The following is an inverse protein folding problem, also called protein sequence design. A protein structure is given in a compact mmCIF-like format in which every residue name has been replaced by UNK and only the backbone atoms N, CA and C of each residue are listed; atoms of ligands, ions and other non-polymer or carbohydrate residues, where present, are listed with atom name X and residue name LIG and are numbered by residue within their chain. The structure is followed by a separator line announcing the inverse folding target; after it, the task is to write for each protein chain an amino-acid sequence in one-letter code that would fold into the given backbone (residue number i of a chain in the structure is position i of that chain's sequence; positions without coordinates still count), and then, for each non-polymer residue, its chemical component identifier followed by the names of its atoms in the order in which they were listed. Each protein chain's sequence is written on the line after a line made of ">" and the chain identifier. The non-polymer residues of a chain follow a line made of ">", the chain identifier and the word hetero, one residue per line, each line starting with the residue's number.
data_IF_526779123456
#
_entry.id   IF_526779123456
#
_cell.length_a   1.000
_cell.length_b   1.000
_cell.length_c   1.000
_cell.angle_alpha   90.00
_cell.angle_beta   90.00
_cell.angle_gamma   90.00
#
_symmetry.space_group_name_H-M   'P 1'
#
loop_
_entity.id
_entity.type
_entity.pdbx_description
1 polymer ?
#
# COMPACT_ATOMS: atom_id res chain seq x y z
N UNK A 1 5.27 49.35 17.45
CA UNK A 1 5.03 47.99 16.38
C UNK A 1 3.79 47.23 17.33
N UNK A 2 3.13 46.72 16.57
CA UNK A 2 1.83 46.05 17.47
C UNK A 2 2.14 44.83 17.63
N UNK A 3 1.69 43.99 18.90
CA UNK A 3 1.56 42.57 19.07
C UNK A 3 0.92 41.37 18.17
N UNK A 4 -0.22 42.38 17.63
CA UNK A 4 -0.86 41.50 16.85
C UNK A 4 -0.15 41.30 14.91
N UNK A 5 1.08 42.64 14.30
CA UNK A 5 1.33 42.17 13.29
C UNK A 5 2.16 41.50 13.28
N UNK A 6 3.37 41.13 14.85
CA UNK A 6 3.88 40.67 14.71
C UNK A 6 3.51 39.15 14.57
N UNK A 7 2.61 38.65 15.33
CA UNK A 7 1.45 37.57 15.53
C UNK A 7 1.36 36.68 14.24
N UNK A 8 0.65 37.80 12.72
CA UNK A 8 -0.06 37.41 11.60
C UNK A 8 1.28 37.44 10.99
N UNK A 9 2.46 37.73 10.64
CA UNK A 9 3.77 37.23 10.12
C UNK A 9 4.15 36.33 10.64
N UNK A 10 4.21 35.79 11.64
CA UNK A 10 5.42 34.59 11.88
C UNK A 10 4.60 33.23 12.31
N UNK A 11 3.11 33.75 12.72
CA UNK A 11 2.29 32.33 11.98
C UNK A 11 2.68 31.53 10.75
N UNK A 12 1.98 32.03 9.46
CA UNK A 12 2.10 31.81 8.49
C UNK A 12 3.78 30.82 8.04
N UNK A 13 4.48 31.89 8.46
CA UNK A 13 6.28 31.75 8.20
C UNK A 13 6.53 29.79 8.94
N UNK A 14 6.18 29.67 10.43
CA UNK A 14 6.26 28.58 10.95
C UNK A 14 5.59 27.41 10.71
N UNK A 15 4.65 27.67 9.78
CA UNK A 15 3.63 26.81 9.11
C UNK A 15 4.31 26.28 7.93
N UNK A 16 4.59 27.23 7.51
CA UNK A 16 5.54 27.17 6.02
C UNK A 16 7.08 26.06 6.71
N UNK A 17 7.65 26.48 7.65
CA UNK A 17 8.34 25.92 7.69
C UNK A 17 8.01 24.69 8.38
N UNK A 18 7.01 24.05 8.62
CA UNK A 18 6.28 22.86 9.54
C UNK A 18 5.88 22.03 8.41
N UNK A 19 5.22 22.72 7.15
CA UNK A 19 4.70 22.05 6.10
C UNK A 19 5.71 21.48 5.32
N UNK A 20 7.28 22.45 4.94
CA UNK A 20 8.85 21.70 4.73
C UNK A 20 9.15 20.37 5.32
N UNK A 21 9.02 20.19 6.60
CA UNK A 21 9.57 19.41 7.32
C UNK A 21 8.80 18.19 6.66
N UNK A 22 7.28 18.04 6.43
CA UNK A 22 6.41 16.86 6.43
C UNK A 22 6.79 16.92 4.89
N UNK A 23 7.16 17.62 3.97
CA UNK A 23 7.00 17.29 2.52
C UNK A 23 8.60 16.31 2.50
N UNK A 24 9.61 16.52 3.47
CA UNK A 24 11.20 16.21 3.73
C UNK A 24 10.68 15.17 3.66
N UNK A 25 10.46 14.74 4.93
CA UNK A 25 9.56 13.38 5.42
C UNK A 25 8.83 12.36 4.56
N UNK A 26 8.11 12.96 3.56
CA UNK A 26 7.77 12.07 2.69
C UNK A 26 8.44 11.92 1.23
N UNK A 27 9.19 12.29 1.36
CA UNK A 27 10.65 12.23 0.19
C UNK A 27 11.62 10.96 0.40
N UNK A 28 12.10 10.43 1.61
CA UNK A 28 12.71 9.21 1.96
C UNK A 28 12.29 8.23 2.13
N UNK A 29 10.64 7.82 2.19
CA UNK A 29 9.86 6.66 2.02
C UNK A 29 10.23 6.13 0.60
N UNK A 30 10.19 7.04 -0.40
CA UNK A 30 10.62 6.42 -1.87
C UNK A 30 12.17 6.04 -2.39
N UNK A 31 12.88 6.40 -1.21
CA UNK A 31 14.19 5.52 -1.55
C UNK A 31 14.12 4.53 -0.96
N UNK A 32 13.14 3.90 -0.03
CA UNK A 32 13.11 2.66 0.98
C UNK A 32 12.85 1.91 -0.10
N UNK A 33 11.55 1.78 -0.69
CA UNK A 33 10.58 1.46 -1.57
C UNK A 33 11.63 1.19 -3.19
N UNK A 34 12.44 1.85 -3.73
CA UNK A 34 13.69 1.42 -4.67
C UNK A 34 14.38 0.54 -4.33
N UNK A 35 14.64 0.32 -3.21
CA UNK A 35 15.23 -0.59 -1.92
C UNK A 35 14.91 -2.30 -1.88
N UNK A 36 13.68 -2.31 -1.88
CA UNK A 36 13.34 -3.34 -1.83
C UNK A 36 12.96 -4.15 -2.95
N UNK A 37 12.91 -3.31 -3.83
CA UNK A 37 13.08 -4.18 -5.58
C UNK A 37 14.40 -4.07 -5.63
N UNK A 38 15.12 -4.02 -5.64
CA UNK A 38 16.88 -4.08 -5.92
C UNK A 38 17.33 -5.27 -4.68
N UNK A 39 16.74 -5.80 -3.47
CA UNK A 39 16.95 -6.84 -2.80
C UNK A 39 16.37 -8.26 -3.12
N UNK A 40 14.51 -7.84 -3.61
CA UNK A 40 14.19 -8.88 -4.11
C UNK A 40 14.65 -9.34 -5.58
N UNK A 41 14.64 -8.83 -6.46
CA UNK A 41 15.72 -9.08 -7.91
C UNK A 41 16.90 -9.85 -7.79
N UNK A 42 17.86 -9.00 -6.78
CA UNK A 42 19.16 -9.73 -6.05
C UNK A 42 19.39 -11.20 -5.62
N UNK A 43 17.93 -11.62 -4.98
CA UNK A 43 17.72 -12.33 -3.91
C UNK A 43 17.04 -13.96 -5.00
N UNK A 44 17.00 -13.37 -6.01
CA UNK A 44 15.64 -14.68 -7.27
C UNK A 44 14.67 -14.79 -6.39
N UNK A 45 14.20 -14.54 -5.58
CA UNK A 45 12.92 -14.36 -4.60
C UNK A 45 11.61 -13.61 -5.30
N UNK A 46 10.83 -14.60 -6.16
CA UNK A 46 9.58 -13.94 -7.12
C UNK A 46 8.21 -13.56 -5.83
N UNK A 47 8.09 -12.59 -5.74
CA UNK A 47 7.17 -12.11 -4.46
C UNK A 47 5.94 -12.20 -4.95
N UNK A 48 5.78 -13.64 -5.23
CA UNK A 48 3.95 -14.00 -5.55
C UNK A 48 2.83 -13.62 -4.19
N UNK A 49 2.25 -12.56 -4.23
CA UNK A 49 1.17 -12.35 -3.43
C UNK A 49 0.42 -13.07 -2.99
N UNK A 50 -0.23 -13.88 -3.65
CA UNK A 50 -0.55 -15.18 -3.68
C UNK A 50 -0.11 -16.08 -3.19
N UNK A 51 1.15 -16.29 -2.88
CA UNK A 51 1.99 -17.70 -1.81
C UNK A 51 1.79 -16.78 -0.46
N UNK A 52 1.65 -15.59 -0.07
CA UNK A 52 1.15 -14.80 1.52
C UNK A 52 0.06 -15.18 1.56
N UNK A 53 -1.32 -15.45 1.04
CA UNK A 53 -2.50 -15.40 1.33
C UNK A 53 -2.82 -17.19 1.51
N UNK A 54 -3.59 -17.91 2.93
CA UNK A 54 -3.85 -18.62 3.24
C UNK A 54 -4.23 -19.75 2.27
N UNK A 55 -4.38 -21.23 1.80
CA UNK A 55 -4.60 -21.93 1.02
C UNK A 55 -5.90 -22.07 0.56
N UNK A 56 -6.64 -21.71 1.19
CA UNK A 56 -7.90 -21.77 1.45
C UNK A 56 -8.35 -20.39 0.06
N UNK A 57 -7.90 -19.32 0.74
CA UNK A 57 -8.36 -17.97 -0.24
C UNK A 57 -7.94 -18.22 -1.78
N UNK A 58 -6.38 -18.60 -2.27
CA UNK A 58 -5.95 -18.96 -3.02
C UNK A 58 -7.27 -19.69 -4.03
N UNK A 59 -7.27 -21.08 -3.01
CA UNK A 59 -8.05 -21.99 -3.75
C UNK A 59 -9.58 -21.29 -3.87
N UNK A 60 -10.20 -20.84 -3.68
CA UNK A 60 -11.38 -19.76 -3.97
C UNK A 60 -11.45 -18.83 -4.99
N UNK A 61 -9.99 -18.23 -5.37
CA UNK A 61 -9.35 -17.36 -6.16
C UNK A 61 -9.48 -18.25 -7.67
N UNK A 62 -8.75 -19.12 -7.52
CA UNK A 62 -8.22 -20.10 -8.37
C UNK A 62 -9.82 -20.92 -9.04
N UNK A 63 -10.57 -21.03 -8.81
CA UNK A 63 -12.22 -21.13 -8.39
C UNK A 63 -12.82 -20.20 -9.30
N UNK A 64 -12.26 -18.92 -8.83
CA UNK A 64 -13.76 -17.47 -9.38
C UNK A 64 -14.57 -17.23 -8.00
N UNK A 65 -14.69 -17.89 -6.93
CA UNK A 65 -15.23 -18.15 -6.00
C UNK A 65 -14.92 -16.61 -4.78
N UNK A 66 -14.93 -15.15 -5.13
CA UNK A 66 -14.79 -14.03 -4.86
C UNK A 66 -15.27 -14.05 -3.32
N UNK A 67 -16.45 -13.93 -3.10
CA UNK A 67 -17.62 -14.11 -1.82
C UNK A 67 -16.50 -15.29 -1.17
N UNK A 68 -16.65 -16.45 -1.55
CA UNK A 68 -15.82 -17.28 -0.71
C UNK A 68 -14.32 -16.84 0.10
N UNK A 69 -13.86 -16.35 -1.40
CA UNK A 69 -11.92 -15.82 -1.03
C UNK A 69 -11.98 -14.86 -0.06
N UNK A 70 -13.00 -13.71 0.08
CA UNK A 70 -13.23 -12.88 0.90
C UNK A 70 -13.58 -13.41 2.49
N UNK A 71 -14.30 -14.20 2.53
CA UNK A 71 -14.83 -14.72 3.65
C UNK A 71 -14.00 -15.44 4.54
N UNK A 72 -13.30 -16.61 3.59
CA UNK A 72 -11.79 -17.34 4.23
C UNK A 72 -10.50 -16.24 4.90
N UNK A 73 -10.59 -15.30 3.74
CA UNK A 73 -9.45 -14.12 4.05
C UNK A 73 -9.95 -13.36 5.32
N UNK A 74 -11.28 -13.25 5.96
CA UNK A 74 -11.77 -12.76 7.06
C UNK A 74 -11.58 -13.52 8.31
N UNK A 75 -11.94 -15.12 7.67
CA UNK A 75 -11.79 -16.00 8.85
C UNK A 75 -10.48 -15.88 9.56
N UNK A 76 -9.01 -16.38 8.43
CA UNK A 76 -8.02 -16.84 8.96
C UNK A 76 -7.00 -15.26 9.28
N UNK A 77 -7.07 -14.19 9.12
CA UNK A 77 -6.46 -12.37 9.49
C UNK A 77 -7.33 -11.64 9.80
N UNK A 78 -8.66 -12.27 10.19
CA UNK A 78 -9.47 -10.81 11.24
C UNK A 78 -10.08 -9.62 10.58
N UNK A 79 -9.51 -9.66 9.07
CA UNK A 79 -9.72 -8.15 8.67
C UNK A 79 -11.33 -7.58 8.58
N UNK A 80 -11.53 -6.50 8.87
CA UNK A 80 -12.86 -5.64 8.40
C UNK A 80 -13.26 -6.55 6.68
N UNK A 81 -14.29 -6.25 6.11
CA UNK A 81 -15.32 -6.42 5.45
C UNK A 81 -14.46 -5.70 3.93
N UNK A 82 -14.12 -4.70 3.82
CA UNK A 82 -13.92 -3.89 3.09
C UNK A 82 -12.52 -4.11 2.83
N UNK A 83 -11.61 -4.49 4.07
CA UNK A 83 -10.48 -4.43 3.53
C UNK A 83 -10.05 -6.00 2.84
N UNK A 84 -11.02 -7.16 3.62
CA UNK A 84 -10.73 -8.47 2.53
C UNK A 84 -11.08 -8.24 1.09
N UNK A 85 -12.25 -7.63 0.92
CA UNK A 85 -12.91 -7.14 -0.26
C UNK A 85 -11.46 -6.33 -1.35
N UNK A 86 -11.24 -5.32 -0.65
CA UNK A 86 -10.00 -4.59 -1.29
C UNK A 86 -8.69 -5.60 -1.72
N UNK A 87 -8.46 -6.45 -0.66
CA UNK A 87 -7.24 -7.35 -0.77
C UNK A 87 -7.36 -8.14 -1.98
N UNK A 88 -8.70 -9.23 -1.94
CA UNK A 88 -9.48 -9.89 -3.10
C UNK A 88 -9.44 -9.45 -4.86
N UNK A 89 -9.96 -8.01 -4.54
CA UNK A 89 -10.41 -7.35 -6.18
C UNK A 89 -8.57 -6.86 -5.95
N UNK A 90 -7.73 -6.56 -5.34
CA UNK A 90 -6.05 -6.92 -5.98
C UNK A 90 -5.49 -7.76 -6.72
N UNK A 91 -5.44 -8.99 -5.71
CA UNK A 91 -5.41 -9.88 -6.28
C UNK A 91 -6.07 -10.79 -7.35
N UNK A 92 -7.06 -10.48 -7.74
CA UNK A 92 -8.31 -10.72 -9.21
C UNK A 92 -7.49 -9.87 -10.13
N UNK A 93 -7.42 -8.55 -9.44
CA UNK A 93 -6.56 -8.09 -11.32
C UNK A 93 -5.32 -8.24 -11.38
N UNK A 94 -4.48 -8.34 -10.40
CA UNK A 94 -3.02 -8.98 -10.49
C UNK A 94 -3.02 -10.06 -11.45
N UNK A 95 -3.84 -11.26 -11.22
CA UNK A 95 -4.23 -12.66 -11.98
C UNK A 95 -4.46 -12.34 -13.16
N UNK A 96 -5.52 -11.22 -13.22
CA UNK A 96 -6.13 -11.45 -14.97
C UNK A 96 -4.47 -10.23 -15.62
N UNK A 97 -4.12 -10.02 -15.41
CA UNK A 97 -2.63 -9.02 -15.53
C UNK A 97 -1.51 -10.12 -15.22
N UNK A 98 -1.10 -10.92 -15.67
CA UNK A 98 0.00 -12.01 -15.18
C UNK A 98 1.16 -11.85 -15.64
N UNK A 99 1.28 -10.88 -16.54
CA UNK A 99 2.54 -9.81 -17.57
C UNK A 99 1.99 -8.57 -17.77
N UNK A 100 2.67 -7.51 -17.50
CA UNK A 100 2.08 -6.45 -17.77
C UNK A 100 2.69 -6.56 -19.23
N UNK A 101 2.13 -6.98 -20.42
CA UNK A 101 2.30 -7.13 -21.58
C UNK A 101 1.98 -5.53 -22.63
N UNK A 102 3.07 -4.60 -22.45
CA UNK A 102 3.39 -3.32 -23.63
C UNK A 102 2.60 -2.25 -23.26
N UNK A 103 2.79 -1.15 -22.29
CA UNK A 103 2.70 0.11 -22.82
C UNK A 103 4.12 0.44 -22.19
#
# INVERSE_FOLDING_TARGET
>A
MDTNTLLLVLGPVAVVVLFQRLIALRARLSRLEGKIDAILRASGIDYDPLATVPVAVREALEQGEYILAIKRLREATGVGLKEAKYTIDELRRRRADPAGTRA
#
